data_IF_921876818382
#
_entry.id   IF_921876818382
#
_cell.length_a   1.000
_cell.length_b   1.000
_cell.length_c   1.000
_cell.angle_alpha   90.00
_cell.angle_beta   90.00
_cell.angle_gamma   90.00
#
_symmetry.space_group_name_H-M   'P 1'
#
loop_
_entity.id
_entity.type
_entity.pdbx_description
1 polymer ?
#
# COMPACT_ATOMS: atom_id res chain seq x y z
N UNK A 1 101.19 -36.05 -10.00
CA UNK A 1 100.14 -34.75 -10.23
C UNK A 1 98.71 -34.90 -10.79
N UNK A 2 97.66 -35.24 -10.50
CA UNK A 2 96.65 -35.43 -10.91
C UNK A 2 95.93 -34.38 -11.88
N UNK A 3 95.66 -34.34 -13.00
CA UNK A 3 94.15 -35.51 -13.47
C UNK A 3 94.25 -34.99 -14.79
N UNK A 4 94.95 -35.90 -15.92
CA UNK A 4 93.25 -36.62 -16.88
C UNK A 4 92.24 -35.49 -17.73
N UNK A 5 92.46 -36.16 -18.88
CA UNK A 5 91.78 -36.77 -20.13
C UNK A 5 90.34 -36.25 -20.12
N UNK A 6 89.71 -35.63 -20.91
CA UNK A 6 88.71 -36.12 -22.41
C UNK A 6 87.54 -36.91 -22.64
N UNK A 7 87.33 -35.95 -23.72
CA UNK A 7 85.68 -36.54 -24.70
C UNK A 7 84.50 -36.62 -24.28
N UNK A 8 83.67 -36.17 -25.17
CA UNK A 8 82.13 -36.08 -25.73
C UNK A 8 81.82 -37.15 -25.93
N UNK A 9 80.32 -37.01 -25.70
CA UNK A 9 79.35 -37.59 -26.54
C UNK A 9 77.68 -37.34 -26.31
N UNK A 10 77.05 -36.52 -27.41
CA UNK A 10 75.96 -36.41 -27.50
C UNK A 10 75.05 -37.84 -26.85
N UNK A 11 73.86 -37.48 -26.30
CA UNK A 11 72.40 -38.57 -26.06
C UNK A 11 71.62 -37.16 -25.61
N UNK A 12 70.68 -37.95 -26.93
CA UNK A 12 69.31 -37.47 -26.76
C UNK A 12 68.23 -38.03 -25.74
N UNK A 13 67.17 -37.19 -25.20
CA UNK A 13 66.78 -37.54 -23.85
C UNK A 13 65.20 -37.17 -24.48
N UNK A 14 64.19 -38.05 -24.86
CA UNK A 14 62.92 -37.08 -24.94
C UNK A 14 61.81 -37.35 -23.52
N UNK A 15 61.86 -36.13 -23.30
CA UNK A 15 61.11 -36.03 -21.91
C UNK A 15 59.46 -36.29 -22.80
N UNK A 16 58.66 -37.34 -22.10
CA UNK A 16 57.54 -37.85 -22.68
C UNK A 16 56.88 -36.72 -21.28
N UNK A 17 56.08 -35.92 -21.46
CA UNK A 17 55.21 -35.06 -20.82
C UNK A 17 53.99 -35.82 -20.89
N UNK A 18 53.63 -36.42 -19.54
CA UNK A 18 52.19 -37.06 -19.36
C UNK A 18 51.35 -35.46 -18.98
N UNK A 19 50.99 -34.82 -19.70
CA UNK A 19 49.30 -34.08 -19.54
C UNK A 19 48.22 -35.15 -18.65
N UNK A 20 48.59 -35.34 -17.32
CA UNK A 20 47.15 -35.81 -16.81
C UNK A 20 46.43 -34.82 -16.62
N UNK A 21 45.23 -34.52 -17.53
CA UNK A 21 44.18 -34.01 -17.81
C UNK A 21 42.76 -34.45 -16.54
N UNK A 22 43.56 -33.62 -15.20
CA UNK A 22 42.68 -33.84 -14.88
C UNK A 22 41.35 -32.94 -15.17
N UNK A 23 40.19 -34.17 -15.24
CA UNK A 23 38.46 -33.68 -15.42
C UNK A 23 38.54 -33.14 -14.37
N UNK A 24 38.14 -31.78 -14.83
CA UNK A 24 37.58 -31.13 -13.81
C UNK A 24 36.12 -31.87 -13.09
N UNK A 25 36.25 -32.57 -12.20
CA UNK A 25 34.36 -32.79 -11.70
C UNK A 25 33.78 -31.43 -11.96
N UNK A 26 32.63 -32.38 -12.76
CA UNK A 26 31.26 -31.43 -13.78
C UNK A 26 30.67 -30.76 -12.13
N UNK A 27 30.40 -30.05 -11.19
CA UNK A 27 29.80 -28.98 -10.41
C UNK A 27 28.83 -29.30 -10.30
N UNK A 28 28.28 -30.24 -9.59
CA UNK A 28 26.37 -30.51 -9.46
C UNK A 28 26.08 -29.19 -8.65
N UNK A 29 25.15 -28.94 -9.24
CA UNK A 29 24.23 -27.41 -8.99
C UNK A 29 23.12 -27.85 -8.61
N UNK A 30 22.49 -28.62 -9.01
CA UNK A 30 21.43 -29.29 -8.29
C UNK A 30 21.14 -30.79 -8.73
N UNK A 31 20.12 -30.96 -7.77
CA UNK A 31 19.42 -32.70 -7.50
C UNK A 31 18.26 -32.61 -7.89
N UNK A 32 17.41 -33.56 -8.83
CA UNK A 32 15.86 -34.19 -9.23
C UNK A 32 15.62 -35.52 -8.86
N UNK A 33 15.35 -35.87 -7.95
CA UNK A 33 14.95 -37.52 -7.81
C UNK A 33 16.36 -38.44 -7.97
N UNK A 34 17.05 -37.72 -7.32
CA UNK A 34 18.69 -38.37 -7.06
C UNK A 34 19.69 -38.13 -8.47
N UNK A 35 19.06 -37.82 -9.33
CA UNK A 35 20.35 -37.45 -10.36
C UNK A 35 20.40 -35.65 -10.61
N UNK A 36 22.08 -35.95 -10.61
CA UNK A 36 23.00 -34.97 -10.63
C UNK A 36 22.54 -33.93 -11.75
N UNK A 37 22.78 -32.80 -12.01
CA UNK A 37 22.73 -31.49 -12.95
C UNK A 37 23.42 -30.74 -12.60
N UNK A 38 24.11 -30.26 -13.55
CA UNK A 38 25.58 -29.22 -13.34
C UNK A 38 24.67 -27.62 -13.93
N UNK A 39 23.72 -27.86 -14.35
CA UNK A 39 22.68 -26.57 -14.29
C UNK A 39 21.26 -26.76 -14.37
N UNK A 40 21.18 -25.51 -13.16
CA UNK A 40 19.18 -25.20 -13.24
C UNK A 40 18.63 -25.41 -13.94
N UNK A 41 19.19 -24.62 -14.89
CA UNK A 41 18.25 -24.38 -16.25
C UNK A 41 17.85 -26.02 -16.77
N UNK A 42 18.74 -26.60 -17.41
CA UNK A 42 18.48 -27.88 -17.47
C UNK A 42 17.62 -28.54 -17.05
N UNK A 43 18.13 -28.62 -15.43
CA UNK A 43 17.01 -29.02 -14.60
C UNK A 43 15.70 -29.14 -14.54
N UNK A 44 15.09 -27.77 -14.51
CA UNK A 44 14.05 -27.24 -14.85
C UNK A 44 13.31 -27.56 -16.25
N UNK A 45 13.74 -27.34 -17.28
CA UNK A 45 13.66 -28.01 -18.78
C UNK A 45 12.74 -29.49 -18.43
N UNK A 46 14.15 -30.13 -18.18
CA UNK A 46 13.55 -31.95 -17.61
C UNK A 46 12.48 -31.84 -16.72
N UNK A 47 12.18 -31.44 -15.53
CA UNK A 47 10.90 -31.13 -15.03
C UNK A 47 9.42 -30.79 -16.20
N UNK A 48 9.95 -29.92 -16.76
CA UNK A 48 8.40 -28.95 -17.36
C UNK A 48 8.40 -30.16 -18.68
N UNK A 49 9.37 -30.89 -19.20
CA UNK A 49 9.21 -31.58 -20.70
C UNK A 49 8.48 -33.23 -19.77
N UNK A 50 8.50 -33.07 -18.45
CA UNK A 50 8.60 -34.40 -17.83
C UNK A 50 9.49 -35.52 -17.82
N UNK A 51 10.44 -35.21 -18.20
CA UNK A 51 12.05 -36.25 -18.33
C UNK A 51 12.05 -36.89 -17.40
N UNK A 52 12.19 -35.85 -16.21
CA UNK A 52 11.72 -36.05 -15.08
C UNK A 52 10.79 -35.64 -14.11
N UNK A 53 10.68 -36.04 -12.94
CA UNK A 53 9.92 -35.48 -11.87
C UNK A 53 10.01 -35.30 -10.28
N UNK A 54 9.61 -34.20 -9.93
CA UNK A 54 9.90 -34.03 -8.17
C UNK A 54 10.38 -32.79 -8.23
N UNK A 55 10.84 -32.42 -6.78
CA UNK A 55 11.29 -31.53 -6.45
C UNK A 55 12.65 -30.78 -6.49
N UNK A 56 13.39 -30.06 -7.36
CA UNK A 56 14.91 -29.58 -7.48
C UNK A 56 15.34 -28.88 -6.09
N UNK A 57 16.09 -30.06 -5.78
CA UNK A 57 17.04 -29.36 -4.66
C UNK A 57 18.65 -28.85 -4.64
N UNK A 58 18.64 -27.59 -4.18
CA UNK A 58 19.89 -26.66 -4.65
C UNK A 58 20.87 -27.07 -4.16
N UNK A 59 21.81 -27.41 -4.49
CA UNK A 59 23.33 -27.44 -3.58
C UNK A 59 23.93 -26.62 -3.77
N UNK A 60 23.89 -25.43 -4.65
CA UNK A 60 24.84 -24.11 -4.77
C UNK A 60 24.00 -22.94 -5.51
N UNK A 61 24.06 -21.56 -4.93
CA UNK A 61 23.80 -20.43 -6.12
C UNK A 61 23.79 -21.01 -7.51
N UNK A 62 22.84 -20.03 -7.66
CA UNK A 62 22.67 -21.02 -9.39
C UNK A 62 21.93 -19.63 -10.27
N UNK A 63 21.76 -19.64 -11.51
CA UNK A 63 21.38 -18.77 -12.44
C UNK A 63 20.13 -19.77 -12.94
N UNK A 64 19.35 -19.03 -13.48
CA UNK A 64 17.95 -19.50 -13.85
C UNK A 64 17.28 -19.10 -15.41
N UNK A 65 17.91 -19.39 -16.58
CA UNK A 65 17.49 -18.59 -18.16
C UNK A 65 16.73 -19.69 -18.52
N UNK A 66 15.31 -19.85 -18.95
CA UNK A 66 14.55 -21.00 -19.06
C UNK A 66 12.95 -20.16 -20.28
N UNK A 67 13.23 -18.62 -20.04
CA UNK A 67 12.28 -18.39 -20.60
C UNK A 67 10.89 -18.00 -20.08
N UNK A 68 10.34 -19.37 -20.34
CA UNK A 68 9.17 -19.60 -19.95
C UNK A 68 8.93 -20.87 -19.14
N UNK A 69 7.92 -20.48 -17.66
CA UNK A 69 7.66 -21.42 -17.07
C UNK A 69 6.48 -22.05 -17.93
N UNK A 70 5.91 -23.02 -18.30
CA UNK A 70 5.14 -23.83 -18.95
C UNK A 70 3.98 -25.02 -18.12
N UNK A 71 4.59 -25.57 -16.98
CA UNK A 71 4.12 -26.23 -16.19
C UNK A 71 5.21 -26.07 -15.00
N UNK A 72 4.60 -26.90 -13.70
CA UNK A 72 4.89 -26.60 -12.14
C UNK A 72 5.87 -27.33 -11.95
N UNK A 73 6.97 -26.38 -11.24
CA UNK A 73 8.31 -26.63 -10.92
C UNK A 73 8.47 -26.11 -9.32
N UNK A 74 9.08 -27.04 -8.75
CA UNK A 74 9.18 -26.58 -7.57
C UNK A 74 10.75 -26.92 -7.25
N UNK A 75 11.50 -25.91 -6.10
CA UNK A 75 12.54 -25.61 -6.31
C UNK A 75 12.60 -25.20 -4.18
N UNK A 76 13.26 -26.35 -3.86
CA UNK A 76 14.30 -26.29 -2.63
C UNK A 76 15.60 -26.19 -2.44
N UNK A 77 15.48 -24.83 -2.16
CA UNK A 77 16.70 -23.23 -2.29
C UNK A 77 17.46 -24.23 -1.39
N UNK A 78 17.37 -24.50 0.00
CA UNK A 78 17.80 -24.89 1.12
C UNK A 78 19.17 -23.94 1.92
N UNK A 79 18.05 -22.01 1.69
CA UNK A 79 19.27 -21.08 1.65
C UNK A 79 19.78 -20.69 0.14
N UNK A 80 20.32 -21.46 -0.34
CA UNK A 80 20.78 -21.43 -1.53
C UNK A 80 20.13 -20.13 -3.04
N UNK A 81 20.53 -19.31 -3.27
CA UNK A 81 20.52 -18.20 -4.50
C UNK A 81 20.03 -18.63 -5.67
N UNK A 82 18.98 -18.12 -6.07
CA UNK A 82 18.43 -18.11 -7.49
C UNK A 82 18.36 -17.01 -8.03
N UNK A 83 19.47 -16.52 -9.22
CA UNK A 83 19.46 -15.40 -9.95
C UNK A 83 18.75 -15.79 -11.38
N UNK A 84 17.79 -14.82 -11.46
CA UNK A 84 17.28 -14.74 -13.11
C UNK A 84 17.39 -13.37 -13.87
N UNK A 85 18.70 -14.29 -14.78
CA UNK A 85 19.21 -12.96 -15.49
C UNK A 85 18.04 -12.84 -17.02
N UNK A 86 18.63 -12.06 -17.62
CA UNK A 86 18.03 -11.92 -19.06
C UNK A 86 17.50 -13.12 -19.50
N UNK A 87 16.12 -13.43 -20.00
CA UNK A 87 15.30 -14.58 -20.43
C UNK A 87 15.78 -14.61 -21.20
N UNK A 88 16.37 -16.11 -22.24
CA UNK A 88 16.50 -16.32 -23.73
C UNK A 88 15.09 -16.51 -24.04
N UNK A 89 15.36 -16.29 -25.33
CA UNK A 89 13.66 -16.75 -26.10
C UNK A 89 12.57 -15.99 -25.72
N UNK A 90 12.25 -14.80 -24.64
CA UNK A 90 11.67 -14.26 -24.79
C UNK A 90 11.53 -12.19 -24.70
N UNK A 91 10.78 -12.02 -25.13
CA UNK A 91 10.62 -10.66 -25.40
C UNK A 91 10.90 -9.69 -24.38
N UNK A 92 12.14 -8.60 -24.82
CA UNK A 92 13.03 -7.88 -23.39
C UNK A 92 13.47 -9.01 -22.52
N UNK A 93 13.62 -10.07 -22.64
CA UNK A 93 14.18 -11.01 -21.76
C UNK A 93 13.71 -10.97 -20.35
N UNK A 94 12.29 -11.32 -20.03
CA UNK A 94 11.39 -10.95 -19.09
C UNK A 94 11.55 -12.79 -18.85
N UNK A 95 11.22 -12.79 -17.74
CA UNK A 95 10.33 -14.60 -17.60
C UNK A 95 8.68 -14.58 -17.70
N UNK A 96 8.33 -15.11 -18.98
CA UNK A 96 7.03 -15.26 -18.65
C UNK A 96 6.25 -16.87 -17.42
N UNK A 97 5.45 -16.69 -17.14
CA UNK A 97 5.16 -17.06 -16.06
C UNK A 97 3.77 -17.92 -16.48
N UNK A 98 3.38 -19.08 -17.07
CA UNK A 98 2.22 -19.89 -17.33
C UNK A 98 1.32 -21.12 -16.21
N UNK A 99 2.48 -21.62 -15.51
CA UNK A 99 2.19 -22.42 -14.71
C UNK A 99 2.44 -21.85 -13.60
N UNK A 100 3.05 -22.75 -12.27
CA UNK A 100 3.45 -22.55 -11.04
C UNK A 100 4.91 -22.71 -10.76
N UNK A 101 5.32 -21.64 -10.67
CA UNK A 101 6.84 -21.58 -9.67
C UNK A 101 6.83 -21.50 -8.66
N UNK A 102 7.69 -22.36 -7.66
CA UNK A 102 7.48 -22.24 -6.46
C UNK A 102 9.13 -22.57 -5.97
N UNK A 103 9.42 -21.63 -4.85
CA UNK A 103 10.61 -21.56 -4.31
C UNK A 103 10.67 -21.93 -2.60
N UNK A 104 10.88 -23.03 -1.91
CA UNK A 104 10.67 -22.74 -0.47
C UNK A 104 12.05 -22.65 -0.08
N UNK A 105 12.34 -22.07 1.16
CA UNK A 105 14.03 -22.08 1.60
C UNK A 105 14.90 -21.07 0.73
N UNK A 106 14.66 -20.51 0.00
CA UNK A 106 15.43 -19.86 -1.32
C UNK A 106 15.36 -18.32 -1.60
N UNK A 107 16.70 -17.63 -1.71
CA UNK A 107 16.85 -16.40 -2.18
C UNK A 107 16.63 -16.39 -3.39
N UNK A 108 15.19 -15.37 -4.15
CA UNK A 108 15.59 -15.27 -5.53
C UNK A 108 15.49 -13.69 -5.57
N UNK A 109 16.63 -13.60 -6.61
CA UNK A 109 16.54 -12.50 -7.26
C UNK A 109 16.26 -12.77 -9.11
N UNK A 110 15.35 -11.21 -9.08
CA UNK A 110 15.25 -11.28 -10.65
C UNK A 110 16.11 -9.92 -10.96
N UNK A 111 17.17 -9.94 -12.40
CA UNK A 111 18.14 -9.29 -12.68
C UNK A 111 17.90 -8.50 -13.96
N UNK A 112 16.75 -8.98 -14.36
CA UNK A 112 16.53 -8.82 -16.20
C UNK A 112 15.32 -7.07 -16.07
N UNK A 113 16.30 -6.23 -16.99
CA UNK A 113 16.02 -4.91 -16.24
C UNK A 113 15.13 -4.13 -17.74
N UNK A 114 14.85 -4.70 -18.81
CA UNK A 114 14.10 -4.17 -19.78
C UNK A 114 12.76 -3.26 -19.78
N UNK A 115 11.85 -4.57 -19.73
CA UNK A 115 10.74 -3.56 -19.35
C UNK A 115 9.71 -4.19 -17.87
N UNK A 116 9.27 -5.86 -18.30
CA UNK A 116 9.27 -6.03 -16.70
C UNK A 116 9.97 -7.14 -16.47
N UNK A 117 10.53 -7.71 -15.26
CA UNK A 117 11.37 -8.86 -14.39
C UNK A 117 10.36 -10.04 -14.75
N UNK A 118 9.00 -10.04 -14.73
CA UNK A 118 8.19 -11.37 -14.72
C UNK A 118 7.03 -10.62 -15.78
N UNK A 119 6.86 -11.46 -16.56
CA UNK A 119 4.83 -11.51 -16.63
C UNK A 119 3.91 -12.40 -16.05
N UNK A 120 3.32 -12.72 -15.37
CA UNK A 120 2.38 -13.57 -15.12
C UNK A 120 1.48 -13.80 -16.03
N UNK A 121 1.15 -14.82 -16.67
CA UNK A 121 -0.20 -15.50 -17.45
C UNK A 121 -1.33 -15.82 -16.44
N UNK A 122 -2.41 -15.81 -16.94
CA UNK A 122 -3.49 -16.08 -16.10
C UNK A 122 -3.97 -17.23 -15.49
N UNK A 123 -2.77 -17.91 -15.61
CA UNK A 123 -2.59 -19.10 -14.69
C UNK A 123 -1.18 -19.06 -13.72
N UNK A 124 -0.12 -17.80 -14.02
CA UNK A 124 0.60 -17.93 -13.68
C UNK A 124 0.88 -17.35 -12.05
N UNK A 125 1.75 -18.74 -11.64
CA UNK A 125 2.04 -18.51 -10.25
C UNK A 125 3.30 -18.12 -9.83
N UNK A 126 3.88 -17.12 -8.90
CA UNK A 126 5.27 -17.52 -8.19
C UNK A 126 5.02 -17.48 -6.61
N UNK A 127 4.98 -18.54 -6.43
CA UNK A 127 4.64 -19.09 -4.86
C UNK A 127 6.19 -19.09 -3.84
N UNK A 128 6.45 -18.61 -2.75
CA UNK A 128 7.44 -18.73 -2.22
C UNK A 128 7.34 -18.78 -0.71
N UNK A 129 7.73 -19.84 0.27
CA UNK A 129 7.39 -20.61 1.33
C UNK A 129 8.83 -20.44 1.89
N UNK A 130 8.86 -21.37 3.19
CA UNK A 130 9.59 -21.75 3.92
C UNK A 130 11.12 -21.10 4.50
N UNK A 131 10.46 -19.51 4.33
CA UNK A 131 11.47 -18.43 5.22
C UNK A 131 12.50 -17.96 3.65
N UNK A 132 11.62 -18.18 2.48
CA UNK A 132 12.29 -17.83 1.25
C UNK A 132 12.67 -16.35 1.04
N UNK A 133 13.22 -15.81 0.39
CA UNK A 133 12.87 -14.20 0.24
C UNK A 133 13.27 -13.94 -1.31
N UNK A 134 12.30 -12.60 -1.82
CA UNK A 134 12.37 -12.53 -3.01
C UNK A 134 12.59 -10.76 -3.35
N UNK A 135 13.55 -10.37 -4.48
CA UNK A 135 13.88 -8.94 -4.08
C UNK A 135 14.05 -8.65 -6.00
N UNK A 136 13.12 -7.67 -6.53
CA UNK A 136 13.61 -6.65 -7.55
C UNK A 136 13.67 -5.51 -7.20
N UNK A 137 14.84 -5.25 -8.29
CA UNK A 137 15.00 -3.78 -8.62
C UNK A 137 15.22 -3.74 -9.95
N UNK A 138 14.97 -2.55 -10.40
CA UNK A 138 14.58 -1.77 -11.63
C UNK A 138 13.53 -2.05 -12.58
N UNK A 139 12.76 -3.07 -12.53
CA UNK A 139 11.85 -3.40 -13.30
C UNK A 139 11.25 -4.71 -12.43
N UNK A 140 9.88 -4.75 -12.46
CA UNK A 140 8.46 -5.20 -11.61
C UNK A 140 8.14 -6.38 -12.01
N UNK A 141 7.05 -6.74 -11.83
CA UNK A 141 5.72 -7.40 -12.02
C UNK A 141 4.54 -7.23 -13.38
N UNK A 142 4.44 -7.53 -14.25
CA UNK A 142 3.39 -7.47 -15.11
C UNK A 142 2.02 -8.81 -15.31
N UNK A 143 0.65 -8.96 -15.18
CA UNK A 143 0.00 -9.88 -14.50
C UNK A 143 -1.11 -9.42 -15.43
N UNK A 144 -1.41 -10.39 -16.47
CA UNK A 144 -2.77 -10.72 -16.82
C UNK A 144 -3.68 -11.21 -15.82
N UNK A 145 -5.35 -11.00 -15.79
CA UNK A 145 -6.40 -11.49 -14.99
C UNK A 145 -6.15 -12.96 -14.78
N UNK A 146 -6.08 -12.83 -13.01
CA UNK A 146 -5.62 -13.73 -12.62
C UNK A 146 -3.95 -14.62 -12.29
N UNK A 147 -2.94 -14.02 -12.73
CA UNK A 147 -1.99 -14.22 -12.27
C UNK A 147 -1.58 -13.84 -10.86
N UNK A 148 -0.59 -14.71 -10.32
CA UNK A 148 -0.90 -15.01 -8.78
C UNK A 148 0.77 -14.78 -7.99
N UNK A 149 0.68 -14.10 -7.23
CA UNK A 149 1.69 -13.98 -5.99
C UNK A 149 1.44 -14.62 -4.86
N UNK A 150 2.23 -15.76 -4.36
CA UNK A 150 1.84 -16.10 -2.81
C UNK A 150 3.07 -15.88 -2.32
N UNK A 151 2.68 -15.11 -1.12
CA UNK A 151 3.73 -15.52 0.33
C UNK A 151 3.36 -16.32 1.16
N UNK A 152 4.00 -17.26 1.80
CA UNK A 152 3.38 -18.20 2.80
C UNK A 152 5.31 -18.33 3.70
N UNK A 153 4.99 -17.40 5.28
CA UNK A 153 6.35 -17.12 6.11
C UNK A 153 7.56 -17.04 5.29
N UNK A 154 7.04 -16.00 3.81
CA UNK A 154 8.25 -15.29 3.18
C UNK A 154 8.33 -14.34 3.16
N UNK A 155 9.35 -13.80 2.72
CA UNK A 155 9.36 -12.18 1.74
C UNK A 155 9.93 -11.68 0.70
N UNK A 156 8.89 -10.71 0.47
CA UNK A 156 9.10 -9.67 -1.29
C UNK A 156 9.52 -8.69 -1.20
N UNK A 157 10.58 -8.07 -1.92
CA UNK A 157 10.94 -6.23 -1.62
C UNK A 157 10.78 -5.99 -3.23
N UNK A 158 10.29 -4.98 -3.27
CA UNK A 158 10.50 -4.20 -4.50
C UNK A 158 11.23 -2.51 -4.05
N UNK A 159 12.26 -2.39 -4.68
CA UNK A 159 13.23 -1.18 -4.53
C UNK A 159 13.34 -0.49 -5.95
N UNK A 160 13.75 0.93 -5.98
CA UNK A 160 14.49 1.65 -7.23
C UNK A 160 14.24 0.89 -8.58
N UNK A 161 12.35 0.94 -8.58
CA UNK A 161 12.03 0.97 -9.90
C UNK A 161 11.88 1.98 -10.83
N UNK A 162 12.35 1.73 -12.56
CA UNK A 162 12.25 2.64 -13.14
C UNK A 162 10.78 2.50 -13.53
N UNK A 163 9.61 1.49 -13.63
CA UNK A 163 8.25 1.73 -13.80
C UNK A 163 7.45 1.18 -12.89
N UNK A 164 6.09 1.33 -12.81
CA UNK A 164 5.04 1.08 -11.55
C UNK A 164 5.61 -0.84 -11.20
N UNK A 165 5.68 -0.61 -10.02
CA UNK A 165 6.45 -2.13 -9.40
C UNK A 165 5.53 -3.18 -9.69
N UNK A 166 4.32 -3.49 -9.84
CA UNK A 166 3.33 -4.16 -10.49
C UNK A 166 2.34 -3.22 -11.29
N UNK A 167 1.74 -4.18 -12.16
CA UNK A 167 1.00 -3.58 -13.01
C UNK A 167 -0.24 -4.73 -13.26
N UNK A 168 -1.43 -4.59 -13.63
CA UNK A 168 -2.09 -5.70 -13.77
C UNK A 168 -3.53 -4.85 -14.98
N UNK A 169 -3.69 -5.72 -16.17
CA UNK A 169 -4.94 -4.72 -16.79
C UNK A 169 -6.45 -5.15 -16.05
N UNK A 170 -6.42 -6.03 -15.55
CA UNK A 170 -7.48 -6.77 -15.18
C UNK A 170 -7.93 -8.19 -14.14
N UNK A 171 -6.76 -7.41 -13.38
CA UNK A 171 -6.79 -7.76 -11.79
C UNK A 171 -5.98 -8.87 -12.02
N UNK A 172 -4.65 -9.00 -11.42
CA UNK A 172 -3.65 -10.04 -10.64
C UNK A 172 -3.71 -9.58 -9.15
N UNK A 173 -3.29 -10.84 -8.96
CA UNK A 173 -3.74 -11.48 -7.24
C UNK A 173 -2.15 -11.64 -6.60
N UNK A 174 -2.54 -10.70 -5.33
CA UNK A 174 -1.06 -11.24 -4.10
C UNK A 174 -1.35 -11.39 -2.79
N UNK A 175 -1.13 -12.21 -2.38
CA UNK A 175 -1.83 -13.10 -1.18
C UNK A 175 -0.29 -13.48 -0.52
N UNK A 176 -0.54 -12.99 0.86
CA UNK A 176 0.62 -12.87 2.13
C UNK A 176 -0.30 -13.68 3.28
N UNK A 177 0.40 -15.00 3.93
CA UNK A 177 0.02 -15.75 4.75
C UNK A 177 1.16 -15.70 5.68
N UNK A 178 0.74 -16.34 6.82
CA UNK A 178 1.67 -17.02 8.12
C UNK A 178 2.84 -16.31 8.21
N UNK A 179 2.58 -14.69 8.63
CA UNK A 179 3.98 -14.02 9.03
C UNK A 179 4.72 -13.51 7.77
N UNK A 180 4.01 -13.36 6.79
CA UNK A 180 5.10 -12.97 5.68
C UNK A 180 5.29 -11.65 5.57
N UNK A 181 6.13 -11.23 4.32
CA UNK A 181 6.48 -9.79 4.45
C UNK A 181 6.90 -9.30 2.91
N UNK A 182 5.72 -8.23 2.51
CA UNK A 182 5.59 -7.65 1.48
C UNK A 182 6.09 -5.85 1.38
N UNK A 183 7.21 -5.41 0.52
CA UNK A 183 7.41 -3.89 0.51
C UNK A 183 7.93 -3.59 -0.78
N UNK A 184 6.81 -2.58 -1.36
CA UNK A 184 7.64 -1.45 -2.52
C UNK A 184 8.02 -0.63 -1.67
N UNK A 185 9.15 0.17 -2.13
CA UNK A 185 9.04 1.41 -1.47
C UNK A 185 10.31 2.34 -2.58
N UNK A 186 10.26 3.65 -2.22
CA UNK A 186 11.45 4.73 -2.60
C UNK A 186 11.39 4.52 -4.53
N UNK A 187 10.30 4.82 -4.46
CA UNK A 187 9.49 4.90 -6.26
C UNK A 187 9.50 6.29 -7.00
N UNK A 188 9.85 6.60 -7.75
CA UNK A 188 10.58 8.30 -8.43
C UNK A 188 9.22 8.47 -9.52
N UNK A 189 8.17 9.39 -9.48
CA UNK A 189 7.41 9.33 -10.10
C UNK A 189 6.31 8.31 -10.77
N UNK A 190 6.32 7.00 -9.88
CA UNK A 190 5.72 6.31 -10.52
C UNK A 190 4.97 5.42 -9.32
N UNK A 191 3.84 4.77 -10.23
CA UNK A 191 2.60 3.79 -9.06
C UNK A 191 3.36 3.16 -8.25
N UNK A 192 3.26 2.52 -7.07
CA UNK A 192 3.12 1.12 -6.23
C UNK A 192 2.99 0.29 -7.01
N UNK A 193 1.65 -0.19 -6.77
CA UNK A 193 0.58 -1.57 -6.88
C UNK A 193 -0.34 -0.81 -8.41
N UNK A 194 -0.75 -1.33 -9.52
CA UNK A 194 -1.97 -1.27 -9.82
C UNK A 194 -2.59 -2.36 -10.58
N UNK A 195 -4.11 -2.56 -10.29
CA UNK A 195 -4.67 -3.53 -10.69
C UNK A 195 -4.66 -4.92 -9.73
N UNK A 196 -4.19 -4.73 -8.58
CA UNK A 196 -4.33 -6.20 -7.87
C UNK A 196 -5.45 -6.61 -7.08
N UNK A 197 -6.31 -7.75 -6.77
CA UNK A 197 -6.25 -8.17 -5.69
C UNK A 197 -5.83 -8.57 -4.58
N UNK A 198 -5.72 -7.94 -3.56
CA UNK A 198 -4.55 -7.89 -2.34
C UNK A 198 -4.86 -8.87 -1.23
N UNK A 199 -4.77 -9.80 -0.72
CA UNK A 199 -5.25 -10.74 0.62
C UNK A 199 -3.99 -10.78 1.69
N UNK A 200 -4.34 -9.98 2.53
CA UNK A 200 -3.15 -10.18 3.89
C UNK A 200 -3.47 -10.18 5.24
N UNK A 201 -3.38 -11.95 5.03
CA UNK A 201 -3.74 -12.65 6.59
C UNK A 201 -2.13 -13.16 7.73
N UNK A 202 -2.62 -12.42 9.08
CA UNK A 202 -1.73 -12.56 10.08
C UNK A 202 0.28 -12.07 8.86
N UNK A 203 0.11 -11.03 8.53
CA UNK A 203 1.07 -11.01 7.62
C UNK A 203 1.70 -8.99 7.31
N UNK A 204 2.77 -8.85 7.19
CA UNK A 204 2.92 -7.25 6.61
C UNK A 204 3.52 -7.46 5.57
N UNK A 205 2.29 -6.16 4.82
CA UNK A 205 2.18 -5.37 3.30
C UNK A 205 2.40 -3.94 3.54
N UNK A 206 3.26 -3.07 2.75
CA UNK A 206 3.43 -2.27 2.84
C UNK A 206 3.81 -1.31 1.13
N UNK A 207 3.50 -0.07 1.26
CA UNK A 207 3.75 0.02 -0.04
C UNK A 207 3.87 1.43 0.24
N UNK A 208 5.29 2.25 0.43
CA UNK A 208 5.61 3.54 0.76
C UNK A 208 6.82 4.41 0.13
N UNK A 209 6.43 5.38 0.18
CA UNK A 209 7.48 6.20 -0.39
C UNK A 209 7.28 6.39 -1.91
N UNK A 210 6.43 6.68 -2.41
CA UNK A 210 6.00 6.36 -3.50
C UNK A 210 5.46 7.55 -3.92
N UNK A 211 6.35 8.76 -4.81
CA UNK A 211 5.89 10.12 -5.02
C UNK A 211 4.54 10.10 -6.18
N UNK A 212 4.22 9.14 -6.62
CA UNK A 212 2.82 9.29 -7.56
C UNK A 212 1.58 9.05 -6.62
N UNK A 213 1.54 7.47 -6.70
CA UNK A 213 0.33 6.97 -6.18
C UNK A 213 1.33 5.48 -5.29
N UNK A 214 0.64 5.26 -4.28
CA UNK A 214 0.67 3.90 -3.55
C UNK A 214 -0.22 2.76 -4.32
N UNK A 215 -1.20 2.59 -4.26
CA UNK A 215 -2.29 1.73 -4.62
C UNK A 215 -3.37 2.62 -5.52
N UNK A 216 -3.24 1.68 -6.96
CA UNK A 216 -4.37 2.18 -7.91
C UNK A 216 -5.12 1.22 -8.42
N UNK A 217 -6.46 1.11 -8.39
CA UNK A 217 -7.65 0.13 -9.18
C UNK A 217 -7.24 -1.43 -8.10
N UNK A 218 -6.65 -1.03 -6.86
CA UNK A 218 -6.31 -2.54 -6.35
C UNK A 218 -7.84 -2.73 -5.49
N UNK A 219 -7.79 -4.00 -4.79
CA UNK A 219 -8.91 -4.31 -3.61
C UNK A 219 -8.02 -4.89 -2.57
N UNK A 220 -8.28 -4.40 -1.70
CA UNK A 220 -7.57 -4.45 0.08
C UNK A 220 -8.51 -5.72 0.84
N UNK A 221 -7.99 -6.90 1.37
CA UNK A 221 -8.64 -7.30 2.53
C UNK A 221 -7.16 -8.06 3.34
N UNK A 222 -7.24 -7.54 4.33
CA UNK A 222 -6.40 -7.65 5.83
C UNK A 222 -7.09 -7.98 7.19
N UNK A 223 -6.53 -9.34 7.38
CA UNK A 223 -7.86 -10.34 8.36
C UNK A 223 -6.34 -10.90 9.49
N UNK A 224 -6.43 -11.39 10.53
CA UNK A 224 -5.98 -12.62 11.52
C UNK A 224 -4.70 -11.53 11.79
N UNK A 225 -4.61 -10.13 12.37
CA UNK A 225 -4.12 -9.66 12.94
C UNK A 225 -2.88 -8.97 11.91
N UNK A 226 -3.04 -8.81 10.75
CA UNK A 226 -2.73 -8.22 9.50
C UNK A 226 -2.05 -6.71 9.66
N UNK A 227 -1.07 -6.28 9.03
CA UNK A 227 -0.59 -4.81 9.53
C UNK A 227 -0.26 -4.40 7.83
N UNK A 228 -0.92 -3.02 7.20
CA UNK A 228 -0.52 -2.76 6.21
C UNK A 228 -0.05 -1.24 6.48
N UNK A 229 0.83 -0.68 5.99
CA UNK A 229 1.60 0.66 5.62
C UNK A 229 1.45 1.17 3.96
N UNK A 230 0.60 2.20 3.85
CA UNK A 230 0.53 2.86 2.72
C UNK A 230 0.56 3.99 2.79
N UNK A 231 2.09 4.68 3.56
CA UNK A 231 2.33 5.83 4.28
C UNK A 231 3.07 6.96 3.01
N UNK A 232 3.32 7.93 3.28
CA UNK A 232 4.24 9.17 2.85
C UNK A 232 4.35 8.40 0.85
N UNK A 233 3.01 8.32 0.50
CA UNK A 233 2.64 8.46 -1.06
C UNK A 233 2.12 10.12 -1.90
N UNK A 234 2.31 10.13 -2.68
CA UNK A 234 1.56 10.99 -3.57
C UNK A 234 0.21 11.11 -2.61
N UNK A 235 -0.28 10.45 -3.76
CA UNK A 235 -1.63 9.43 -2.84
C UNK A 235 -1.56 8.01 -2.37
N UNK A 236 -2.00 7.81 -1.31
CA UNK A 236 -1.98 6.58 -0.56
C UNK A 236 -2.81 5.69 -1.24
N UNK A 237 -4.03 6.01 -0.92
CA UNK A 237 -4.94 4.88 -2.30
C UNK A 237 -5.81 4.96 -3.37
N UNK A 238 -6.10 5.10 -4.35
CA UNK A 238 -6.62 5.58 -5.14
C UNK A 238 -7.56 4.13 -5.78
N UNK A 239 -8.86 4.34 -5.28
CA UNK A 239 -9.97 3.33 -5.78
C UNK A 239 -10.87 3.69 -6.75
N UNK A 240 -10.39 3.23 -7.79
CA UNK A 240 -11.31 3.61 -9.33
C UNK A 240 -12.42 2.87 -9.51
N UNK A 241 -12.25 1.86 -9.40
CA UNK A 241 -13.38 0.79 -9.99
C UNK A 241 -14.81 0.46 -8.93
N UNK A 242 -14.81 -0.95 -9.14
CA UNK A 242 -15.94 -1.47 -8.04
C UNK A 242 -15.03 -2.22 -6.67
N UNK A 243 -13.63 -1.61 -6.73
CA UNK A 243 -12.62 -2.06 -5.60
C UNK A 243 -13.07 -2.00 -4.18
N UNK A 244 -12.80 -2.98 -3.55
CA UNK A 244 -13.46 -2.97 -2.11
C UNK A 244 -11.89 -2.94 -1.20
N UNK A 245 -12.21 -2.55 -0.08
CA UNK A 245 -11.31 -2.45 1.01
C UNK A 245 -11.54 -2.87 2.19
N UNK A 246 -11.44 -3.73 2.95
CA UNK A 246 -12.19 -4.70 3.96
C UNK A 246 -10.89 -4.95 4.98
N UNK A 247 -11.06 -4.32 6.07
CA UNK A 247 -9.78 -3.90 7.61
C UNK A 247 -11.24 -4.81 8.89
N UNK A 248 -10.44 -6.13 8.93
CA UNK A 248 -10.52 -6.78 10.31
C UNK A 248 -9.75 -7.84 10.71
N UNK A 249 -10.53 -8.70 11.63
CA UNK A 249 -10.11 -9.74 12.17
C UNK A 249 -8.70 -9.01 13.18
N UNK A 250 -9.01 -8.23 14.23
CA UNK A 250 -7.71 -7.13 14.69
C UNK A 250 -6.16 -6.69 13.54
N UNK A 251 -7.01 -6.55 12.83
CA UNK A 251 -5.84 -5.74 11.41
C UNK A 251 -5.98 -4.29 10.83
N UNK A 252 -4.62 -3.84 11.02
CA UNK A 252 -4.20 -2.08 11.07
C UNK A 252 -4.01 -1.72 9.83
N UNK A 253 -4.14 -0.40 9.10
CA UNK A 253 -3.86 -0.05 7.99
C UNK A 253 -3.59 1.36 8.08
N UNK A 254 -2.65 1.99 8.06
CA UNK A 254 -2.06 3.00 8.38
C UNK A 254 -2.08 3.97 6.91
N UNK A 255 -2.39 4.85 6.85
CA UNK A 255 -2.14 6.10 6.01
C UNK A 255 -2.03 7.48 6.26
N UNK A 256 -0.45 7.50 6.37
CA UNK A 256 0.00 8.64 7.31
C UNK A 256 1.73 9.35 6.58
N UNK A 257 0.83 10.82 6.53
CA UNK A 257 2.07 11.34 5.90
C UNK A 257 2.19 11.09 4.34
N UNK A 258 1.00 11.04 3.74
CA UNK A 258 0.63 11.37 1.99
C UNK A 258 0.58 12.98 1.35
N UNK A 259 1.51 12.88 0.29
CA UNK A 259 1.18 14.27 0.17
C UNK A 259 -0.18 14.76 -0.51
N UNK A 260 -0.87 14.61 -1.07
CA UNK A 260 -2.28 15.08 -1.30
C UNK A 260 -3.29 14.53 -0.60
N UNK A 261 -3.20 13.38 -0.56
CA UNK A 261 -4.55 12.70 0.34
C UNK A 261 -4.42 11.15 0.73
N UNK A 262 -4.54 10.71 1.60
CA UNK A 262 -4.68 9.25 2.11
C UNK A 262 -5.45 8.64 0.78
N UNK A 263 -6.41 8.94 1.37
CA UNK A 263 -7.66 7.69 0.51
C UNK A 263 -8.58 8.39 -0.75
N UNK A 264 -8.96 7.79 -1.67
CA UNK A 264 -9.49 8.34 -2.64
C UNK A 264 -10.31 7.79 -3.60
N UNK A 265 -11.57 7.57 -3.15
CA UNK A 265 -12.75 6.02 -3.74
C UNK A 265 -13.27 7.28 -5.03
N UNK A 266 -13.00 7.32 -5.65
CA UNK A 266 -13.52 7.29 -7.27
C UNK A 266 -14.63 7.15 -7.81
N UNK A 267 -14.45 5.45 -7.60
CA UNK A 267 -15.14 4.28 -8.17
C UNK A 267 -16.50 4.12 -7.34
N UNK A 268 -17.63 3.34 -7.48
CA UNK A 268 -18.51 2.71 -7.07
C UNK A 268 -18.33 1.80 -6.11
N UNK A 269 -16.70 1.57 -5.41
CA UNK A 269 -16.26 0.39 -4.25
C UNK A 269 -16.94 0.92 -2.46
N UNK A 270 -16.31 0.07 -2.60
CA UNK A 270 -16.48 0.54 -0.73
C UNK A 270 -15.32 0.28 0.47
N UNK A 271 -14.76 0.90 0.94
CA UNK A 271 -13.75 1.19 1.86
C UNK A 271 -14.60 0.76 3.40
N UNK A 272 -14.15 -0.49 4.18
CA UNK A 272 -15.22 -0.71 5.46
C UNK A 272 -13.67 -0.84 6.67
N UNK A 273 -14.33 -0.37 7.81
CA UNK A 273 -13.64 -0.64 8.45
C UNK A 273 -14.73 -1.51 9.54
N UNK A 274 -14.18 -2.80 9.74
CA UNK A 274 -15.10 -4.01 10.70
C UNK A 274 -15.01 -3.14 12.32
N UNK A 275 -15.93 -3.78 13.37
CA UNK A 275 -15.95 -3.55 14.76
C UNK A 275 -14.01 -4.14 14.88
N UNK A 276 -13.64 -4.63 14.41
CA UNK A 276 -12.22 -5.07 15.11
C UNK A 276 -11.18 -4.73 14.26
N UNK A 277 -11.15 -4.02 13.33
CA UNK A 277 -10.28 -3.30 12.46
C UNK A 277 -9.84 -1.74 12.95
N UNK A 278 -8.52 -1.29 12.68
CA UNK A 278 -7.56 -0.48 13.28
C UNK A 278 -7.62 0.51 12.19
N UNK A 279 -7.87 1.36 11.83
CA UNK A 279 -7.55 2.35 10.57
C UNK A 279 -7.42 4.19 11.06
N UNK A 280 -5.47 4.19 10.79
CA UNK A 280 -5.39 5.76 10.64
C UNK A 280 -4.96 6.39 9.06
N UNK A 281 -5.45 7.47 9.67
CA UNK A 281 -5.32 8.50 8.93
C UNK A 281 -4.50 9.75 9.15
N UNK A 282 -3.28 9.92 9.14
CA UNK A 282 -2.70 10.99 10.06
C UNK A 282 -1.60 11.92 8.92
N UNK A 283 -1.23 13.43 9.51
CA UNK A 283 -1.19 14.20 9.12
C UNK A 283 -0.64 14.16 7.36
N UNK A 284 -1.61 14.13 6.63
CA UNK A 284 -1.74 13.78 5.18
C UNK A 284 -2.11 15.71 4.56
N UNK A 285 -1.95 15.28 3.24
CA UNK A 285 -1.87 17.33 2.50
C UNK A 285 -0.68 17.81 2.90
N UNK A 286 0.73 16.55 2.78
CA UNK A 286 1.80 17.30 2.83
C UNK A 286 2.18 18.51 1.91
N UNK A 287 1.40 18.11 0.54
CA UNK A 287 1.93 18.83 -0.69
C UNK A 287 0.82 19.58 -0.69
N UNK A 288 -0.14 20.01 -0.18
CA UNK A 288 -1.15 20.69 -0.50
C UNK A 288 -0.52 22.41 -0.55
N UNK A 289 -0.87 23.14 -1.46
CA UNK A 289 -0.55 24.81 -1.18
C UNK A 289 -2.20 25.14 -0.43
N UNK A 290 -2.07 26.73 0.07
CA UNK A 290 -3.43 26.89 0.49
C UNK A 290 -4.68 26.99 -0.80
N UNK A 291 -3.99 27.73 -1.92
CA UNK A 291 -5.14 27.06 -3.02
C UNK A 291 -5.72 25.86 -2.99
N UNK A 292 -4.73 24.83 -2.76
CA UNK A 292 -5.16 23.12 -2.73
C UNK A 292 -6.01 23.30 -1.80
N UNK A 293 -5.90 23.83 -0.90
CA UNK A 293 -6.53 23.72 0.70
C UNK A 293 -8.11 24.40 0.55
N UNK A 294 -8.43 25.50 -0.30
CA UNK A 294 -9.74 25.98 -0.67
C UNK A 294 -10.50 25.18 -1.57
N UNK A 295 -9.44 24.58 -2.10
CA UNK A 295 -10.69 23.42 -3.25
C UNK A 295 -11.74 22.66 -2.42
N UNK A 296 -13.01 22.53 -3.07
CA UNK A 296 -13.88 21.36 -2.40
C UNK A 296 -13.20 20.22 -2.23
N UNK A 297 -12.67 19.79 -3.18
CA UNK A 297 -12.39 18.01 -3.22
C UNK A 297 -10.79 17.52 -2.08
N UNK A 298 -10.32 18.65 -1.83
CA UNK A 298 -9.42 18.35 -0.92
C UNK A 298 -9.66 17.71 0.58
N UNK A 299 -9.15 16.74 0.91
CA UNK A 299 -9.34 15.68 1.81
C UNK A 299 -8.29 15.00 2.04
N UNK A 300 -8.15 14.83 3.18
CA UNK A 300 -7.34 13.10 3.56
C UNK A 300 -8.05 12.28 3.11
N UNK A 301 -9.55 11.75 3.26
CA UNK A 301 -10.06 10.85 2.36
C UNK A 301 -11.28 11.58 1.93
N UNK A 302 -11.59 11.22 0.49
CA UNK A 302 -12.48 11.65 -0.30
C UNK A 302 -13.18 10.51 -0.78
N UNK A 303 -14.76 10.72 -0.78
CA UNK A 303 -15.53 9.80 -1.12
C UNK A 303 -16.16 10.39 -2.26
N UNK A 304 -15.95 9.57 -3.51
CA UNK A 304 -16.56 10.27 -4.60
C UNK A 304 -15.26 11.00 -5.45
N UNK A 305 -15.58 11.43 -6.78
CA UNK A 305 -14.19 12.74 -7.26
C UNK A 305 -14.85 13.77 -7.82
N UNK A 306 -14.41 15.00 -8.01
CA UNK A 306 -14.58 16.11 -9.01
C UNK A 306 -13.58 15.82 -10.25
N UNK A 307 -14.76 15.76 -11.62
CA UNK A 307 -13.90 16.14 -12.38
C UNK A 307 -14.95 16.77 -13.38
N UNK A 308 -14.31 17.75 -14.46
CA UNK A 308 -14.72 18.90 -15.15
C UNK A 308 -16.09 19.96 -14.49
N UNK A 309 -16.18 20.19 -13.92
CA UNK A 309 -16.89 20.94 -12.96
C UNK A 309 -17.94 20.41 -12.07
N UNK A 310 -17.90 18.91 -12.47
CA UNK A 310 -18.99 17.62 -11.70
C UNK A 310 -18.49 16.96 -10.43
N UNK A 311 -19.64 16.58 -9.88
CA UNK A 311 -19.24 15.45 -8.61
C UNK A 311 -20.18 14.51 -9.28
N UNK A 312 -19.46 13.83 -9.26
CA UNK A 312 -19.42 11.92 -8.80
C UNK A 312 -19.86 11.30 -7.49
N UNK A 313 -21.11 11.00 -7.31
CA UNK A 313 -21.66 10.77 -6.15
C UNK A 313 -21.53 9.26 -5.75
N UNK A 314 -20.37 8.71 -5.88
CA UNK A 314 -19.62 7.38 -5.94
C UNK A 314 -19.28 6.76 -4.86
N UNK A 315 -18.99 5.37 -4.38
CA UNK A 315 -18.50 5.04 -3.04
C UNK A 315 -19.23 5.20 -1.88
N UNK A 316 -18.59 4.43 -0.93
CA UNK A 316 -18.64 4.18 0.10
C UNK A 316 -17.40 4.06 1.42
N UNK A 317 -17.65 4.83 2.11
CA UNK A 317 -16.75 4.66 3.36
C UNK A 317 -17.75 4.28 5.24
N UNK A 318 -17.66 3.36 5.21
CA UNK A 318 -18.06 2.89 6.12
C UNK A 318 -17.19 2.40 7.52
N UNK A 319 -16.78 3.23 8.74
CA UNK A 319 -16.70 2.59 10.26
C UNK A 319 -17.78 2.20 10.98
N UNK A 320 -17.34 0.45 11.35
CA UNK A 320 -18.62 -0.05 12.19
C UNK A 320 -18.36 0.29 13.65
N UNK A 321 -19.28 0.69 14.33
CA UNK A 321 -19.09 0.65 15.93
C UNK A 321 -18.38 -0.44 16.54
N UNK A 322 -17.15 0.10 17.62
CA UNK A 322 -15.89 -0.50 18.36
C UNK A 322 -15.04 -0.36 17.34
N UNK A 323 -14.81 -0.14 15.99
CA UNK A 323 -13.77 -0.33 15.13
C UNK A 323 -13.04 0.89 15.86
N UNK A 324 -11.25 1.12 15.95
CA UNK A 324 -10.75 2.13 15.76
C UNK A 324 -10.37 2.80 14.56
N UNK A 325 -10.51 3.89 14.25
CA UNK A 325 -10.76 4.62 13.16
C UNK A 325 -10.29 6.12 13.76
N UNK A 326 -9.13 6.60 13.46
CA UNK A 326 -8.25 7.82 13.65
C UNK A 326 -7.95 8.78 12.31
N UNK A 327 -8.79 9.97 11.85
CA UNK A 327 -8.43 10.55 11.19
C UNK A 327 -8.16 12.05 11.41
N UNK A 328 -6.60 12.20 11.35
CA UNK A 328 -6.01 13.68 12.37
C UNK A 328 -5.16 14.45 11.84
N UNK A 329 -4.89 15.09 12.47
CA UNK A 329 -3.82 16.33 11.86
C UNK A 329 -3.17 16.24 10.45
N UNK A 330 -4.67 16.34 9.59
CA UNK A 330 -4.30 16.49 8.49
C UNK A 330 -4.50 18.37 8.05
N UNK A 331 -3.38 18.14 7.25
CA UNK A 331 -3.76 19.59 6.70
C UNK A 331 -4.45 20.08 5.96
N UNK A 332 -5.41 19.24 5.20
CA UNK A 332 -6.83 19.36 4.55
C UNK A 332 -8.13 18.46 5.07
N UNK A 333 -9.12 18.98 4.94
CA UNK A 333 -10.27 17.99 5.76
C UNK A 333 -9.47 17.35 6.08
N UNK A 334 -10.85 16.37 6.87
CA UNK A 334 -10.57 15.32 7.33
C UNK A 334 -11.35 14.32 6.28
N UNK A 335 -12.26 14.73 5.76
CA UNK A 335 -13.65 13.59 5.10
C UNK A 335 -14.13 14.84 4.25
N UNK A 336 -13.86 14.73 2.84
CA UNK A 336 -15.13 15.56 2.09
C UNK A 336 -15.71 13.63 1.03
N UNK A 337 -17.33 14.07 1.67
CA UNK A 337 -18.05 12.63 0.97
C UNK A 337 -19.06 13.78 -0.39
N UNK A 338 -18.91 12.89 -1.09
CA UNK A 338 -20.06 12.78 -2.26
C UNK A 338 -20.27 11.37 -2.48
N UNK A 339 -19.96 10.20 -1.79
CA UNK A 339 -20.63 9.27 -1.93
C UNK A 339 -21.35 8.84 -0.48
N UNK A 340 -21.30 7.77 -0.08
CA UNK A 340 -21.47 8.11 1.48
C UNK A 340 -20.94 7.54 2.48
N UNK A 341 -21.24 8.36 3.66
CA UNK A 341 -20.38 7.86 4.87
C UNK A 341 -21.65 7.41 6.15
N UNK A 342 -20.30 6.46 6.84
CA UNK A 342 -21.15 5.97 8.14
C UNK A 342 -20.20 5.98 9.24
N UNK A 343 -19.96 6.52 10.27
CA UNK A 343 -19.12 6.82 11.47
C UNK A 343 -19.87 6.41 12.52
N UNK A 344 -19.26 4.90 12.88
CA UNK A 344 -19.40 4.35 14.24
C UNK A 344 -19.03 4.72 15.52
N UNK A 345 -18.93 4.02 16.57
CA UNK A 345 -18.52 4.53 17.88
C UNK A 345 -16.93 4.04 17.72
N UNK A 346 -16.24 5.20 18.03
CA UNK A 346 -15.09 4.92 18.33
C UNK A 346 -14.26 5.19 16.58
N UNK A 347 -14.69 5.85 16.14
CA UNK A 347 -14.49 6.55 15.19
C UNK A 347 -13.86 8.45 15.60
N UNK A 348 -12.75 8.59 15.23
CA UNK A 348 -12.24 9.95 15.75
C UNK A 348 -11.47 10.76 14.22
N UNK A 349 -12.30 12.15 13.96
CA UNK A 349 -11.54 13.07 13.04
C UNK A 349 -11.69 14.22 13.75
N UNK A 350 -10.51 14.81 14.11
CA UNK A 350 -10.02 15.57 14.73
C UNK A 350 -8.66 16.61 14.50
N UNK A 351 -8.47 17.75 14.80
CA UNK A 351 -7.13 18.37 14.49
C UNK A 351 -7.18 18.48 13.12
N UNK A 352 -7.93 18.39 11.90
CA UNK A 352 -7.87 18.36 10.59
C UNK A 352 -7.76 19.77 10.06
N UNK A 353 -7.85 20.22 9.10
CA UNK A 353 -7.51 21.51 8.47
C UNK A 353 -6.56 22.45 9.33
N UNK A 354 -5.34 21.84 9.34
CA UNK A 354 -4.25 22.26 9.75
C UNK A 354 -3.50 23.31 8.87
N UNK A 355 -3.52 24.90 9.18
CA UNK A 355 -3.17 25.60 7.86
C UNK A 355 -2.00 25.61 7.55
N UNK A 356 -1.78 25.33 6.34
CA UNK A 356 -0.37 25.42 5.52
C UNK A 356 0.45 26.43 6.28
N UNK A 357 1.66 25.80 6.36
CA UNK A 357 2.52 27.05 6.99
C UNK A 357 3.27 28.05 5.58
N UNK A 358 2.91 27.05 5.02
CA UNK A 358 3.76 28.13 3.84
C UNK A 358 2.53 29.13 3.02
N UNK A 359 1.02 29.25 3.72
CA UNK A 359 0.18 30.09 2.82
C UNK A 359 -0.54 31.56 3.28
N UNK A 360 0.18 32.22 4.77
CA UNK A 360 -0.36 33.23 4.98
C UNK A 360 -1.66 32.75 5.91
N UNK A 361 -2.15 33.78 6.69
CA UNK A 361 -3.28 33.73 7.89
C UNK A 361 -4.68 33.48 6.85
N UNK A 362 -4.70 33.45 5.90
CA UNK A 362 -6.17 33.23 4.77
C UNK A 362 -5.87 31.93 4.40
N UNK A 363 -4.55 31.57 3.94
CA UNK A 363 -4.41 30.26 3.45
C UNK A 363 -4.78 29.28 4.63
N UNK A 364 -6.17 28.37 4.04
CA UNK A 364 -6.46 27.18 4.51
C UNK A 364 -7.74 26.24 3.91
N UNK A 365 -8.31 25.55 4.78
CA UNK A 365 -9.53 24.86 4.79
C UNK A 365 -10.42 25.67 4.80
N UNK A 366 -11.58 26.19 3.46
CA UNK A 366 -12.95 27.34 3.98
C UNK A 366 -13.70 27.18 4.96
N UNK A 367 -14.14 25.66 4.65
CA UNK A 367 -15.58 25.78 5.33
C UNK A 367 -15.29 23.46 5.29
N UNK A 368 -15.78 23.24 6.75
CA UNK A 368 -16.02 21.52 6.67
C UNK A 368 -14.60 20.94 7.28
N UNK A 369 -13.68 21.78 7.74
CA UNK A 369 -12.62 21.44 8.56
C UNK A 369 -12.66 19.79 9.11
N UNK A 370 -13.00 19.23 9.49
CA UNK A 370 -13.29 17.67 10.47
C UNK A 370 -14.02 17.15 8.68
N UNK A 371 -15.53 17.34 8.48
CA UNK A 371 -16.04 16.47 7.27
C UNK A 371 -16.83 17.96 6.35
N UNK A 372 -16.79 18.06 5.29
CA UNK A 372 -17.55 18.40 4.34
C UNK A 372 -18.45 17.36 3.48
N UNK A 373 -19.65 17.24 4.12
CA UNK A 373 -20.89 16.25 3.55
C UNK A 373 -21.34 17.11 2.25
N UNK A 374 -21.59 16.63 1.56
CA UNK A 374 -22.23 16.70 -0.07
C UNK A 374 -23.41 15.85 -0.87
N UNK A 375 -23.35 14.37 0.14
CA UNK A 375 -24.44 13.63 -0.04
C UNK A 375 -25.07 13.12 1.65
N UNK A 376 -24.90 11.67 1.83
CA UNK A 376 -25.24 11.00 2.92
C UNK A 376 -24.60 10.69 4.02
N UNK A 377 -24.22 11.19 5.17
CA UNK A 377 -23.33 11.54 6.09
C UNK A 377 -24.23 10.43 7.38
N UNK A 378 -23.82 9.60 8.13
CA UNK A 378 -24.00 8.82 9.58
C UNK A 378 -23.56 8.98 10.20
N UNK A 379 -23.44 9.41 11.60
CA UNK A 379 -22.75 9.96 12.43
C UNK A 379 -23.13 9.36 14.03
N UNK A 380 -23.13 8.20 14.14
CA UNK A 380 -23.30 7.14 15.62
C UNK A 380 -22.92 8.12 16.35
N UNK A 381 -23.77 7.38 18.10
CA UNK A 381 -23.11 8.17 19.36
C UNK A 381 -21.80 7.45 19.66
N UNK A 382 -20.80 8.12 19.78
CA UNK A 382 -19.56 7.78 20.38
C UNK A 382 -18.46 7.83 19.19
N UNK A 383 -19.05 8.38 18.10
CA UNK A 383 -18.09 9.15 17.14
C UNK A 383 -17.88 10.33 17.64
N UNK A 384 -16.14 10.67 17.48
CA UNK A 384 -15.94 11.53 17.72
C UNK A 384 -15.06 12.84 16.75
N UNK A 385 -16.34 14.26 16.57
CA UNK A 385 -15.86 15.11 15.69
C UNK A 385 -15.24 16.34 15.89
N UNK A 386 -14.47 16.85 16.49
CA UNK A 386 -13.76 18.21 17.08
C UNK A 386 -12.15 18.54 16.93
N UNK A 387 -12.42 19.55 17.42
CA UNK A 387 -11.19 20.28 17.08
C UNK A 387 -10.36 20.40 16.10
N UNK A 388 -11.41 20.32 14.70
CA UNK A 388 -10.72 19.96 13.47
C UNK A 388 -11.18 22.18 13.52
N UNK A 389 -10.28 22.12 11.91
CA UNK A 389 -9.98 23.64 11.90
C UNK A 389 -11.01 24.27 10.59
N UNK A 390 -11.40 25.18 10.41
CA UNK A 390 -12.02 25.89 9.15
C UNK A 390 -12.23 27.27 9.48
N UNK A 391 -11.48 27.92 8.33
CA UNK A 391 -11.44 29.52 8.36
C UNK A 391 -12.74 30.13 7.88
N UNK A 392 -13.91 30.00 7.59
CA UNK A 392 -15.05 30.79 7.16
C UNK A 392 -16.38 29.91 7.68
N UNK A 393 -16.59 28.55 8.19
CA UNK A 393 -17.72 28.27 8.51
C UNK A 393 -17.01 26.52 8.89
N UNK A 394 -17.72 25.81 9.71
CA UNK A 394 -18.27 24.93 10.08
C UNK A 394 -16.62 24.32 10.15
N UNK A 395 -16.39 24.16 11.72
CA UNK A 395 -14.82 23.60 12.05
C UNK A 395 -15.27 22.18 12.24
N UNK A 396 -16.43 21.87 12.54
CA UNK A 396 -16.18 19.94 12.27
C UNK A 396 -17.14 19.33 11.71
N UNK A 397 -18.42 19.89 11.49
CA UNK A 397 -19.67 19.29 10.21
C UNK A 397 -19.99 20.08 9.13
N UNK A 398 -19.59 20.39 8.36
CA UNK A 398 -20.64 20.97 7.12
C UNK A 398 -21.34 20.10 6.55
N UNK A 399 -22.82 20.39 6.49
CA UNK A 399 -23.71 19.55 5.62
C UNK A 399 -23.99 20.58 4.90
N UNK A 400 -23.92 20.23 3.40
CA UNK A 400 -24.33 21.18 2.21
C UNK A 400 -25.31 21.22 1.76
N UNK A 401 -25.65 21.98 1.08
CA UNK A 401 -27.09 22.30 -0.07
C UNK A 401 -27.40 20.70 -0.69
N UNK A 402 -28.82 19.84 -0.80
CA UNK A 402 -28.98 18.57 -0.89
C UNK A 402 -28.06 17.33 -0.28
N UNK A 403 -27.23 17.78 0.96
CA UNK A 403 -27.11 16.92 1.78
C UNK A 403 -27.75 16.36 2.19
N UNK A 404 -27.24 14.71 3.30
CA UNK A 404 -28.48 14.62 4.77
C UNK A 404 -27.53 14.51 5.72
N UNK A 405 -27.81 14.13 6.69
CA UNK A 405 -26.54 13.86 7.91
C UNK A 405 -27.99 13.29 9.39
N UNK A 406 -27.26 11.91 9.76
CA UNK A 406 -28.00 11.88 10.41
C UNK A 406 -27.12 12.11 11.48
N UNK A 407 -27.00 13.07 12.86
CA UNK A 407 -26.22 13.21 13.97
C UNK A 407 -27.16 12.90 15.36
N UNK A 408 -25.72 12.48 15.97
CA UNK A 408 -25.80 11.45 17.33
C UNK A 408 -25.55 12.93 18.15
N UNK A 409 -25.57 12.49 19.63
CA UNK A 409 -24.59 13.50 20.56
C UNK A 409 -23.19 12.90 20.42
N UNK A 410 -22.58 14.49 20.70
CA UNK A 410 -21.18 14.33 20.85
C UNK A 410 -20.75 13.66 22.40
N UNK A 411 -19.84 12.72 21.86
CA UNK A 411 -19.90 11.40 23.02
C UNK A 411 -19.52 11.81 24.39
N UNK A 412 -19.41 13.43 24.77
CA UNK A 412 -19.25 13.97 26.25
C UNK A 412 -17.81 13.76 26.77
N UNK A 413 -16.98 13.04 26.13
CA UNK A 413 -15.90 12.39 26.92
C UNK A 413 -14.29 13.51 26.72
N UNK A 414 -14.77 14.48 25.47
CA UNK A 414 -13.48 15.12 25.06
C UNK A 414 -13.66 16.66 25.31
N UNK A 415 -12.64 16.97 25.20
CA UNK A 415 -12.06 18.63 25.94
C UNK A 415 -11.94 19.64 24.72
N UNK A 416 -12.33 20.79 24.47
CA UNK A 416 -11.72 21.56 22.76
C UNK A 416 -10.42 22.33 23.57
N UNK A 417 -9.29 21.54 22.19
CA UNK A 417 -8.20 21.83 22.49
C UNK A 417 -7.49 23.29 22.58
N UNK A 418 -6.83 24.05 23.82
CA UNK A 418 -6.06 24.50 23.92
C UNK A 418 -5.52 25.51 22.64
N UNK A 419 -5.24 24.58 21.56
CA UNK A 419 -3.93 25.37 20.87
C UNK A 419 -3.75 25.34 19.41
N UNK A 420 -5.52 25.59 19.04
CA UNK A 420 -5.49 26.10 17.84
C UNK A 420 -6.94 27.85 17.73
N UNK A 421 -6.33 28.20 17.43
CA UNK A 421 -7.62 29.25 17.37
C UNK A 421 -8.17 30.14 18.31
N UNK A 422 -8.29 31.30 18.75
CA UNK A 422 -8.31 32.17 20.01
C UNK A 422 -9.49 31.62 20.82
N UNK A 423 -10.64 30.69 20.15
CA UNK A 423 -11.82 30.28 21.58
C UNK A 423 -11.86 28.84 21.95
N UNK A 424 -10.52 28.64 21.85
CA UNK A 424 -10.43 27.22 22.83
C UNK A 424 -9.66 27.26 23.93
N UNK A 425 -10.88 26.37 25.14
CA UNK A 425 -10.76 26.76 26.49
C UNK A 425 -9.96 25.66 27.43
N UNK A 426 -10.55 24.02 26.47
CA UNK A 426 -9.54 23.47 27.29
C UNK A 426 -11.49 22.56 28.03
N UNK A 427 -12.60 23.26 27.96
CA UNK A 427 -13.36 22.80 29.14
C UNK A 427 -14.20 21.77 27.84
N UNK A 428 -15.04 20.77 28.76
CA UNK A 428 -15.72 19.47 28.18
C UNK A 428 -16.73 20.31 27.13
N UNK A 429 -17.13 18.96 25.84
CA UNK A 429 -17.77 19.36 24.79
C UNK A 429 -19.57 18.83 25.42
N UNK A 430 -20.15 19.62 25.24
CA UNK A 430 -21.74 18.92 25.85
C UNK A 430 -22.84 19.44 24.64
N UNK A 431 -22.01 19.55 23.31
CA UNK A 431 -23.41 19.40 22.21
C UNK A 431 -22.46 20.27 21.26
N UNK A 432 -23.17 19.97 19.78
CA UNK A 432 -23.41 20.51 18.48
C UNK A 432 -23.74 22.22 18.68
N UNK A 433 -22.99 22.82 18.25
CA UNK A 433 -23.46 24.48 17.75
C UNK A 433 -23.40 24.87 16.92
N UNK A 434 -23.96 25.59 16.28
CA UNK A 434 -23.54 26.51 14.82
C UNK A 434 -22.72 27.11 15.00
N UNK A 435 -22.05 26.91 13.64
CA UNK A 435 -20.69 27.77 13.35
C UNK A 435 -20.32 28.12 12.33
N UNK A 436 -21.72 29.18 12.02
CA UNK A 436 -22.02 29.78 10.51
C UNK A 436 -21.03 30.82 9.95
N UNK A 437 -21.08 30.79 8.38
CA UNK A 437 -19.95 32.19 7.69
C UNK A 437 -20.68 33.49 8.40
N UNK A 438 -19.56 34.31 9.46
CA UNK A 438 -20.17 35.01 10.00
C UNK A 438 -20.92 35.13 11.22
N UNK A 439 -20.98 34.29 11.76
CA UNK A 439 -21.38 34.15 12.90
C UNK A 439 -20.59 32.99 13.54
N UNK A 440 -19.82 32.34 13.76
CA UNK A 440 -18.84 31.27 14.49
C UNK A 440 -19.10 31.25 15.95
N UNK A 441 -18.93 29.92 16.16
CA UNK A 441 -19.06 29.63 17.22
C UNK A 441 -18.22 30.19 18.36
N UNK A 442 -18.72 30.96 19.54
CA UNK A 442 -17.68 31.56 20.62
C UNK A 442 -18.87 31.59 22.12
N UNK A 443 -18.25 30.93 23.04
CA UNK A 443 -18.52 30.90 24.62
C UNK A 443 -18.00 31.98 25.27
N UNK A 444 -16.61 32.16 24.70
CA UNK A 444 -15.78 33.07 25.51
C UNK A 444 -15.20 34.42 24.89
N UNK A 445 -16.16 35.66 24.83
CA UNK A 445 -15.75 36.56 24.45
C UNK A 445 -16.96 38.18 24.20
N UNK A 446 -17.05 38.94 24.19
CA UNK A 446 -17.82 40.10 23.94
C UNK A 446 -19.11 39.69 23.11
N UNK A 447 -18.82 39.13 21.65
CA UNK A 447 -20.04 38.45 20.87
C UNK A 447 -19.94 37.36 21.60
N UNK A 448 -20.97 37.13 22.36
CA UNK A 448 -21.10 35.18 22.40
C UNK A 448 -22.22 34.40 21.30
N UNK A 449 -22.05 33.52 21.22
CA UNK A 449 -22.78 32.77 19.98
C UNK A 449 -22.77 31.38 20.21
N UNK A 450 -23.51 30.69 20.90
CA UNK A 450 -23.56 29.19 21.38
C UNK A 450 -25.01 28.96 21.53
N UNK A 451 -25.23 28.76 19.94
CA UNK A 451 -27.01 28.47 19.47
C UNK A 451 -26.73 26.76 19.48
N UNK A 452 -27.48 26.24 19.86
CA UNK A 452 -27.20 24.89 20.10
C UNK A 452 -28.06 23.88 18.84
N UNK A 453 -27.51 22.94 18.61
CA UNK A 453 -28.36 21.83 17.46
C UNK A 453 -28.50 20.62 18.29
N UNK A 454 -29.72 19.89 18.25
CA UNK A 454 -29.51 18.74 18.48
C UNK A 454 -29.91 17.49 17.88
N UNK A 455 -29.11 16.62 18.07
CA UNK A 455 -29.34 15.46 17.52
C UNK A 455 -30.53 15.25 16.65
N UNK A 456 -30.70 14.56 15.58
CA UNK A 456 -31.44 14.38 14.79
C UNK A 456 -30.81 13.90 13.13
N UNK A 457 -31.90 14.07 12.35
CA UNK A 457 -31.93 14.04 10.55
C UNK A 457 -31.71 15.51 10.43
N UNK A 458 -31.23 15.69 9.48
CA UNK A 458 -31.00 17.22 9.10
C UNK A 458 -30.81 16.65 7.03
N UNK A 459 -31.92 17.23 6.28
CA UNK A 459 -31.95 17.17 4.90
C UNK A 459 -31.55 18.81 4.61
N UNK A 460 -30.80 19.95 5.34
CA UNK A 460 -30.74 21.14 4.83
C UNK A 460 -29.33 21.45 5.15
N UNK A 461 -29.03 22.37 4.95
CA UNK A 461 -27.49 23.01 5.17
C UNK A 461 -27.40 23.33 6.79
N UNK A 462 -26.09 22.61 7.49
CA UNK A 462 -25.77 22.84 8.52
C UNK A 462 -24.17 23.10 7.98
N UNK A 463 -23.72 24.01 9.46
CA UNK A 463 -22.73 24.40 9.76
C UNK A 463 -22.00 24.58 11.15
N UNK A 464 -21.82 22.96 11.57
CA UNK A 464 -21.58 22.91 13.23
C UNK A 464 -20.06 22.83 13.59
N UNK A 465 -20.26 23.33 14.61
CA UNK A 465 -19.06 22.49 15.85
C UNK A 465 -19.29 21.97 17.18
N UNK A 466 -18.66 21.06 17.65
CA UNK A 466 -18.46 20.16 18.22
C UNK A 466 -17.96 20.89 20.07
N UNK A 467 -18.52 21.69 20.68
CA UNK A 467 -18.49 22.53 21.76
C UNK A 467 -19.17 22.79 23.01
N UNK A 468 -19.08 23.47 23.44
CA UNK A 468 -19.61 23.71 25.15
C UNK A 468 -20.45 25.12 24.63
N UNK A 469 -21.61 25.68 25.29
CA UNK A 469 -22.62 26.78 25.92
C UNK A 469 -21.85 27.80 26.99
N UNK A 470 -22.38 28.35 27.28
CA UNK A 470 -22.11 29.80 28.39
C UNK A 470 -21.71 28.92 29.32
N UNK A 471 -20.83 28.73 30.05
CA UNK A 471 -20.27 27.94 31.54
C UNK A 471 -20.06 29.27 32.76
#
# INVERSE_FOLDING_TARGET
>A
MKFRYIFAFLLAGAFLFLFSSSASAETVVCKVAGKDYSSLTQAVKDVMSGAVSGEIVMLTDAELDVGTISAPVSISGGGYKVTFPAQSGTEDGRLDVHSTLSFSDTEVFFANPKTWSVVLGGSGVISLSGGSSCAFEKTGVYSLAGGEIRLDASQLTMKNMEYTAMMAEAYGKLSLKNGSVFAVSHLMDINGITGFDIGVDNSRFSVTDCRKQGLVKCSLSLTNGAAADISRNGIGYNMYSKNIADIGGNSTLTMDGNGSMALLIQGSGSFTVRSDGHFFCRNNGLALSGSDLAAPENAAVNIGYFSSGRIYKNGGFTVYDNAEAVISGNHSRGIVNCGTAALGRGTLVAGNGIPAEKGGEDAGVPTGGGIYNLNNLSVSEGAYINNNHALVSADDICNADGASVVLAHTGGQFRLDPGMGGNNCGDSISGWYEDNEGQRWNAHGENIFTVPVSPAEYSVPLALKAAHGVI
#
